data_IF_716042046576
#
_entry.id   IF_716042046576
#
_cell.length_a   1.000
_cell.length_b   1.000
_cell.length_c   1.000
_cell.angle_alpha   90.00
_cell.angle_beta   90.00
_cell.angle_gamma   90.00
#
_symmetry.space_group_name_H-M   'P 1'
#
loop_
_entity.id
_entity.type
_entity.pdbx_description
1 polymer ?
#
# COMPACT_ATOMS: atom_id res chain seq x y z
N UNK A 1 -18.22 -26.07 -13.02
CA UNK A 1 -17.47 -25.94 -11.74
C UNK A 1 -16.23 -25.55 -12.01
N UNK A 2 -15.76 -24.09 -11.51
CA UNK A 2 -15.36 -22.84 -12.18
C UNK A 2 -14.03 -23.43 -12.31
N UNK A 3 -12.53 -23.21 -13.42
CA UNK A 3 -11.62 -23.97 -13.23
C UNK A 3 -10.49 -22.76 -12.95
N UNK A 4 -10.58 -22.13 -11.45
CA UNK A 4 -9.75 -21.03 -11.25
C UNK A 4 -7.98 -21.34 -11.96
N UNK A 5 -7.58 -22.50 -11.61
CA UNK A 5 -6.07 -22.80 -12.33
C UNK A 5 -5.86 -22.55 -13.48
N UNK A 6 -7.01 -23.01 -14.44
CA UNK A 6 -7.04 -23.08 -15.86
C UNK A 6 -7.18 -21.76 -16.23
N UNK A 7 -7.92 -20.84 -15.85
CA UNK A 7 -7.89 -19.23 -15.69
C UNK A 7 -6.63 -19.02 -15.20
N UNK A 8 -5.86 -19.10 -14.23
CA UNK A 8 -4.77 -18.69 -14.13
C UNK A 8 -3.72 -19.10 -15.09
N UNK A 9 -4.02 -20.16 -15.54
CA UNK A 9 -2.38 -20.79 -16.23
C UNK A 9 -2.17 -19.65 -17.57
N UNK A 10 -3.99 -19.30 -18.11
CA UNK A 10 -4.61 -18.47 -19.39
C UNK A 10 -3.81 -17.15 -19.41
N UNK A 11 -4.13 -16.81 -18.10
CA UNK A 11 -3.58 -15.20 -18.15
C UNK A 11 -2.01 -15.21 -17.23
N UNK A 12 -1.12 -16.43 -16.36
CA UNK A 12 0.12 -15.98 -16.44
C UNK A 12 1.04 -15.66 -17.51
N UNK A 13 1.75 -14.64 -17.32
CA UNK A 13 2.48 -14.00 -18.65
C UNK A 13 4.14 -13.63 -17.82
N UNK A 14 5.21 -13.08 -18.49
CA UNK A 14 6.43 -12.52 -17.81
C UNK A 14 6.20 -10.94 -17.62
N UNK A 15 6.97 -10.48 -16.74
CA UNK A 15 6.71 -8.75 -16.80
C UNK A 15 6.47 -7.96 -17.69
N UNK A 16 7.79 -8.35 -19.09
CA UNK A 16 7.73 -7.85 -20.10
C UNK A 16 6.87 -7.72 -21.47
N UNK A 17 5.91 -9.09 -21.24
CA UNK A 17 4.37 -9.33 -21.91
C UNK A 17 3.71 -8.55 -21.54
N UNK A 18 3.52 -8.80 -20.38
CA UNK A 18 2.83 -7.94 -19.34
C UNK A 18 2.03 -6.47 -19.53
N UNK A 19 3.16 -5.76 -19.37
CA UNK A 19 3.37 -4.33 -19.63
C UNK A 19 3.48 -3.76 -21.24
N UNK A 20 3.40 -4.79 -22.31
CA UNK A 20 2.79 -4.36 -23.48
C UNK A 20 1.53 -3.17 -23.66
N UNK A 21 0.68 -4.08 -22.86
CA UNK A 21 -0.91 -3.17 -22.58
C UNK A 21 -1.01 -2.13 -22.97
N UNK A 22 0.58 -1.48 -22.20
CA UNK A 22 0.51 0.37 -21.84
C UNK A 22 0.99 0.98 -23.44
N UNK A 23 0.13 1.99 -23.78
CA UNK A 23 0.40 2.84 -24.98
C UNK A 23 0.51 4.00 -24.46
N UNK A 24 1.39 4.81 -25.60
CA UNK A 24 1.17 6.58 -25.10
C UNK A 24 -0.61 7.10 -25.09
N UNK A 25 -0.53 8.11 -24.33
CA UNK A 25 -1.80 8.43 -24.07
C UNK A 25 -2.54 8.19 -22.95
N UNK A 26 -2.28 6.80 -22.36
CA UNK A 26 -2.80 6.52 -21.43
C UNK A 26 -2.38 6.85 -20.34
N UNK A 27 -3.30 6.22 -19.26
CA UNK A 27 -3.58 6.61 -17.79
C UNK A 27 -3.11 5.51 -17.04
N UNK A 28 -2.31 4.97 -16.13
CA UNK A 28 -1.73 4.04 -15.55
C UNK A 28 -1.79 4.23 -14.18
N UNK A 29 -2.56 3.70 -13.19
CA UNK A 29 -2.37 3.77 -12.02
C UNK A 29 -1.38 2.98 -11.10
N UNK A 30 -0.37 3.24 -10.21
CA UNK A 30 0.13 2.07 -9.42
C UNK A 30 -0.11 1.83 -8.00
N UNK A 31 -0.51 0.57 -7.57
CA UNK A 31 -1.06 0.96 -6.30
C UNK A 31 0.11 1.31 -5.37
N UNK A 32 0.26 1.34 -4.16
CA UNK A 32 0.83 1.97 -3.29
C UNK A 32 1.24 1.24 -2.07
N UNK A 33 2.11 1.96 -1.24
CA UNK A 33 2.68 1.44 -0.08
C UNK A 33 3.24 -0.34 -0.60
N UNK A 34 2.55 -1.40 0.21
CA UNK A 34 3.19 -2.70 -0.03
C UNK A 34 2.73 -3.33 -1.44
N UNK A 35 1.48 -2.37 -2.33
CA UNK A 35 1.06 -3.10 -3.13
C UNK A 35 1.60 -2.67 -4.42
N UNK A 36 2.88 -1.66 -4.51
CA UNK A 36 3.47 -1.49 -5.34
C UNK A 36 3.62 -1.97 -6.22
N UNK A 37 4.13 -2.35 -7.65
CA UNK A 37 4.26 -3.26 -8.49
C UNK A 37 6.00 -3.26 -8.87
N UNK A 38 6.85 -3.89 -7.99
CA UNK A 38 8.29 -3.89 -8.24
C UNK A 38 8.63 -4.39 -9.69
N UNK A 39 8.40 -5.36 -9.93
CA UNK A 39 8.67 -5.90 -11.40
C UNK A 39 8.32 -5.25 -12.69
N UNK A 40 6.89 -5.36 -12.58
CA UNK A 40 5.76 -4.71 -13.57
C UNK A 40 6.63 -2.87 -14.26
N UNK A 41 7.18 -2.24 -12.91
CA UNK A 41 7.72 -0.56 -12.83
C UNK A 41 9.18 -0.86 -13.78
N UNK A 42 10.01 -2.30 -13.34
CA UNK A 42 10.94 -2.41 -13.90
C UNK A 42 10.58 -2.63 -15.04
N UNK A 43 10.19 -3.66 -15.99
CA UNK A 43 9.57 -3.79 -17.07
C UNK A 43 9.46 -2.84 -17.85
N UNK A 44 8.28 -1.85 -17.42
CA UNK A 44 7.77 -0.72 -17.88
C UNK A 44 8.94 0.07 -18.09
N UNK A 45 9.42 0.60 -17.29
CA UNK A 45 10.76 1.80 -17.18
C UNK A 45 11.73 1.05 -18.81
N UNK A 46 11.66 -0.32 -18.95
CA UNK A 46 12.87 -0.99 -19.74
C UNK A 46 12.02 -0.34 -21.50
N UNK A 47 10.81 -0.22 -21.43
CA UNK A 47 10.29 0.37 -23.01
C UNK A 47 10.53 1.77 -23.09
N UNK A 48 11.07 2.44 -21.92
CA UNK A 48 10.86 4.10 -22.01
C UNK A 48 11.42 4.46 -23.47
N UNK A 49 12.38 4.18 -24.17
CA UNK A 49 12.60 4.33 -25.48
C UNK A 49 11.86 4.48 -26.54
N UNK A 50 10.31 3.25 -26.58
CA UNK A 50 9.48 3.07 -27.16
C UNK A 50 8.41 3.72 -27.23
N UNK A 51 8.02 4.09 -26.15
CA UNK A 51 6.92 5.27 -25.96
C UNK A 51 7.14 6.78 -25.63
N UNK A 52 6.05 7.51 -26.06
CA UNK A 52 6.39 9.33 -25.70
C UNK A 52 5.66 9.76 -24.72
N UNK A 53 4.43 9.34 -24.30
CA UNK A 53 3.73 9.64 -22.68
C UNK A 53 2.77 9.04 -22.35
N UNK A 54 2.82 8.28 -21.02
CA UNK A 54 2.31 8.09 -20.23
C UNK A 54 2.08 8.89 -19.26
N UNK A 55 0.86 8.83 -18.65
CA UNK A 55 0.40 9.23 -17.57
C UNK A 55 0.16 8.60 -16.19
N UNK A 56 1.30 8.85 -15.27
CA UNK A 56 0.97 7.67 -14.27
C UNK A 56 0.48 8.66 -12.89
N UNK A 57 -0.36 7.63 -12.39
CA UNK A 57 -0.74 8.11 -11.06
C UNK A 57 0.03 7.19 -9.64
N UNK A 58 0.73 8.02 -8.97
CA UNK A 58 1.08 7.28 -7.76
C UNK A 58 1.69 7.58 -6.36
N UNK A 59 1.83 7.10 -5.39
CA UNK A 59 2.26 7.75 -4.04
C UNK A 59 2.54 6.40 -2.99
N UNK A 60 3.27 7.02 -2.07
CA UNK A 60 3.57 6.24 -1.11
C UNK A 60 4.97 5.00 -1.24
N UNK A 61 5.33 5.16 -2.59
CA UNK A 61 6.71 4.51 -2.66
C UNK A 61 8.02 4.74 -2.07
N UNK A 62 8.72 3.60 -1.57
CA UNK A 62 9.61 3.76 -0.73
C UNK A 62 11.00 3.54 -1.50
N UNK A 63 11.03 2.79 -2.50
CA UNK A 63 12.23 2.42 -3.34
C UNK A 63 12.12 3.34 -4.97
N UNK A 64 13.51 3.30 -5.32
CA UNK A 64 13.25 4.36 -6.18
C UNK A 64 12.56 3.92 -7.48
N UNK A 65 11.66 4.84 -8.23
CA UNK A 65 10.45 4.39 -8.89
C UNK A 65 11.02 4.45 -10.71
N UNK A 66 11.55 3.20 -11.08
CA UNK A 66 12.26 2.38 -12.72
C UNK A 66 12.09 3.63 -13.35
N UNK A 67 10.79 3.49 -13.53
CA UNK A 67 9.69 4.65 -14.75
C UNK A 67 10.31 5.97 -14.92
N UNK A 68 10.55 6.90 -13.53
CA UNK A 68 11.55 7.85 -13.31
C UNK A 68 12.94 8.03 -13.09
N UNK A 69 13.12 7.14 -12.89
CA UNK A 69 14.77 6.75 -13.15
C UNK A 69 14.86 6.80 -14.69
N UNK A 70 14.60 5.87 -16.03
CA UNK A 70 14.15 5.84 -16.98
C UNK A 70 13.91 7.42 -17.52
N UNK A 71 12.90 8.17 -17.09
CA UNK A 71 13.22 9.36 -17.41
C UNK A 71 14.52 10.26 -17.09
N UNK A 72 14.31 10.12 -16.45
CA UNK A 72 15.62 11.10 -15.79
C UNK A 72 17.38 10.62 -16.77
N UNK A 73 17.34 9.02 -17.23
CA UNK A 73 18.48 8.72 -17.63
C UNK A 73 18.35 9.05 -19.17
N UNK A 74 16.85 8.75 -19.95
CA UNK A 74 16.97 9.87 -20.93
C UNK A 74 16.64 10.90 -22.05
N UNK A 75 16.87 11.81 -20.41
CA UNK A 75 16.17 12.87 -20.65
C UNK A 75 15.30 13.88 -21.10
N UNK A 76 14.10 13.16 -20.93
CA UNK A 76 13.17 13.34 -21.37
C UNK A 76 11.38 12.73 -20.63
N UNK A 77 10.68 12.84 -20.35
CA UNK A 77 9.58 12.67 -19.83
C UNK A 77 8.63 11.68 -20.59
N UNK A 78 9.00 11.03 -20.57
CA UNK A 78 7.98 9.47 -21.40
C UNK A 78 6.69 9.49 -20.22
N UNK A 79 7.10 9.24 -18.83
CA UNK A 79 6.33 8.73 -17.87
C UNK A 79 6.12 10.30 -17.35
N UNK A 80 4.59 10.83 -17.12
CA UNK A 80 3.90 12.02 -16.60
C UNK A 80 3.85 11.51 -14.95
N UNK A 81 4.43 11.59 -14.03
CA UNK A 81 4.41 11.20 -12.78
C UNK A 81 3.54 12.08 -12.07
N UNK A 82 2.21 11.71 -11.77
CA UNK A 82 1.28 12.68 -10.85
C UNK A 82 0.98 11.85 -9.85
N UNK A 83 1.34 12.43 -8.45
CA UNK A 83 1.80 12.01 -7.07
C UNK A 83 0.46 12.23 -6.36
N UNK A 84 -0.20 11.96 -5.75
CA UNK A 84 -1.24 12.07 -4.80
C UNK A 84 -0.63 12.45 -3.14
N UNK A 85 0.48 11.50 -2.99
CA UNK A 85 1.57 12.02 -1.60
C UNK A 85 3.07 12.34 -2.17
N UNK A 86 3.28 13.00 -2.18
CA UNK A 86 5.12 13.34 -2.56
C UNK A 86 6.17 13.06 -1.44
N UNK A 87 6.71 11.87 -1.57
CA UNK A 87 7.98 11.53 -0.98
C UNK A 87 9.30 12.67 -1.48
N UNK A 88 10.56 11.91 -1.09
CA UNK A 88 11.49 12.73 -1.33
C UNK A 88 11.77 12.89 -2.55
N UNK A 89 11.66 11.19 -3.44
CA UNK A 89 12.01 11.14 -4.93
C UNK A 89 11.10 11.89 -5.99
N UNK A 90 9.45 12.31 -4.98
CA UNK A 90 8.95 12.69 -6.04
C UNK A 90 8.86 14.54 -5.91
N UNK A 91 9.23 15.06 -4.25
CA UNK A 91 9.43 16.60 -4.35
C UNK A 91 10.97 17.29 -4.84
N UNK A 92 11.82 15.64 -5.10
CA UNK A 92 13.05 16.55 -6.36
C UNK A 92 12.79 16.42 -7.01
N UNK A 93 12.03 15.59 -8.04
CA UNK A 93 11.32 15.45 -9.36
C UNK A 93 10.12 16.83 -9.73
N UNK A 94 9.46 17.33 -8.98
CA UNK A 94 8.41 18.25 -8.77
C UNK A 94 9.70 19.47 -8.60
N UNK A 95 10.75 19.62 -7.85
CA UNK A 95 11.25 21.02 -8.62
C UNK A 95 12.29 21.65 -9.56
N UNK A 96 12.41 20.12 -10.32
CA UNK A 96 12.21 19.89 -11.84
C UNK A 96 11.36 20.40 -12.71
N UNK A 97 9.95 20.47 -12.23
CA UNK A 97 8.68 20.67 -13.05
C UNK A 97 8.62 19.11 -13.81
N UNK A 98 9.24 17.67 -13.11
CA UNK A 98 9.12 16.93 -13.67
C UNK A 98 7.87 15.68 -12.86
N UNK A 99 7.45 15.97 -11.94
CA UNK A 99 6.60 15.04 -10.91
C UNK A 99 5.29 16.79 -10.85
N UNK A 100 4.34 15.98 -10.74
CA UNK A 100 3.01 16.91 -10.71
C UNK A 100 2.35 16.16 -9.28
N UNK A 101 1.83 17.28 -8.17
CA UNK A 101 1.19 16.64 -6.90
C UNK A 101 -0.27 17.05 -7.47
N UNK A 102 -1.10 16.18 -7.19
CA UNK A 102 -2.70 16.11 -7.17
C UNK A 102 -2.85 16.15 -5.24
N UNK A 103 -3.21 17.62 -4.95
CA UNK A 103 -3.59 18.04 -3.58
C UNK A 103 -4.95 16.84 -3.24
N UNK A 104 -5.08 15.86 -2.02
CA UNK A 104 -6.41 16.03 -1.92
C UNK A 104 -6.01 15.39 0.08
N UNK A 105 -7.11 15.43 0.30
CA UNK A 105 -7.13 14.49 1.39
C UNK A 105 -7.35 12.90 1.53
N UNK A 106 -6.47 11.93 2.18
CA UNK A 106 -6.22 10.51 2.12
C UNK A 106 -7.55 10.47 2.13
N UNK A 107 -8.66 10.41 2.90
CA UNK A 107 -9.99 9.62 3.26
C UNK A 107 -11.34 10.13 1.70
N UNK A 108 -10.28 10.96 0.91
CA UNK A 108 -11.14 11.61 -0.50
C UNK A 108 -11.26 10.64 -1.57
N UNK A 109 -10.01 10.18 -1.48
CA UNK A 109 -9.46 9.46 -2.33
C UNK A 109 -10.47 8.36 -3.14
N UNK A 110 -10.92 7.52 -2.46
CA UNK A 110 -11.55 6.64 -2.89
C UNK A 110 -13.25 7.25 -3.39
N UNK A 111 -13.05 8.12 -3.08
CA UNK A 111 -14.87 8.94 -4.07
C UNK A 111 -14.23 9.67 -4.77
N UNK A 112 -13.03 10.26 -4.74
CA UNK A 112 -12.50 10.56 -6.57
C UNK A 112 -12.57 9.61 -7.79
N UNK A 113 -12.34 8.50 -7.12
CA UNK A 113 -12.51 7.47 -8.49
C UNK A 113 -13.78 6.94 -8.67
N UNK A 114 -14.75 6.94 -7.66
CA UNK A 114 -16.29 7.12 -8.05
C UNK A 114 -17.21 7.92 -9.07
N UNK A 115 -16.45 9.35 -8.46
CA UNK A 115 -16.80 10.47 -9.91
C UNK A 115 -16.23 10.35 -11.24
N UNK A 116 -16.40 10.10 -12.41
CA UNK A 116 -15.60 10.02 -13.69
C UNK A 116 -15.53 11.44 -13.95
N UNK A 117 -16.05 12.56 -13.39
CA UNK A 117 -15.87 14.03 -13.25
C UNK A 117 -14.23 13.93 -12.64
N UNK A 118 -14.28 13.74 -11.85
CA UNK A 118 -12.93 14.37 -10.94
C UNK A 118 -11.90 13.40 -10.93
N UNK A 119 -11.57 12.50 -11.33
CA UNK A 119 -10.24 11.85 -12.02
C UNK A 119 -10.10 11.34 -13.52
N UNK A 120 -9.43 11.30 -13.83
CA UNK A 120 -9.09 10.93 -15.63
C UNK A 120 -9.53 9.08 -15.58
N UNK A 121 -9.24 8.69 -16.52
CA UNK A 121 -9.92 7.31 -17.05
C UNK A 121 -9.05 6.61 -16.50
N UNK A 122 -9.07 5.35 -15.59
CA UNK A 122 -7.80 4.29 -15.35
C UNK A 122 -8.01 3.60 -16.65
N UNK A 123 -7.27 3.64 -17.25
CA UNK A 123 -6.51 2.79 -18.76
C UNK A 123 -5.85 1.31 -18.20
N UNK A 124 -4.89 1.29 -17.30
CA UNK A 124 -4.00 0.31 -16.38
C UNK A 124 -3.92 0.47 -15.18
N UNK A 125 -4.31 -0.97 -14.30
CA UNK A 125 -4.12 -0.50 -12.59
C UNK A 125 -2.63 -1.75 -13.00
N UNK A 126 -1.83 -1.59 -12.21
CA UNK A 126 -0.50 -2.45 -12.26
C UNK A 126 -0.57 -2.26 -10.07
N UNK A 127 -0.68 -3.24 -9.50
CA UNK A 127 -0.86 -3.84 -8.15
C UNK A 127 0.08 -5.12 -7.82
N UNK A 128 0.56 -4.76 -6.62
CA UNK A 128 1.07 -6.17 -6.26
C UNK A 128 0.34 -6.91 -4.81
N UNK A 129 0.17 -8.48 -5.15
CA UNK A 129 -0.80 -8.63 -4.46
C UNK A 129 -0.25 -10.18 -3.57
N UNK A 130 -0.94 -10.66 -2.68
CA UNK A 130 -0.76 -12.26 -2.67
C UNK A 130 -0.91 -13.35 -3.08
N UNK A 131 0.03 -14.30 -3.93
CA UNK A 131 -0.77 -15.19 -4.61
C UNK A 131 -2.02 -16.05 -4.40
N UNK A 132 -2.68 -16.66 -5.86
CA UNK A 132 -3.82 -16.87 -6.09
C UNK A 132 -4.33 -18.03 -4.93
N UNK A 133 -5.60 -18.03 -3.93
CA UNK A 133 -5.85 -18.76 -3.49
C UNK A 133 -6.87 -20.19 -4.40
N UNK A 134 -7.15 -21.08 -3.65
CA UNK A 134 -8.25 -22.22 -3.79
C UNK A 134 -9.61 -21.68 -4.90
N UNK A 135 -10.21 -19.96 -4.24
CA UNK A 135 -11.27 -19.58 -4.78
C UNK A 135 -11.23 -18.94 -5.80
N UNK A 136 -9.67 -18.71 -6.16
CA UNK A 136 -9.37 -17.80 -7.42
C UNK A 136 -9.18 -16.42 -7.00
N UNK A 137 -8.64 -16.12 -5.91
CA UNK A 137 -8.92 -14.59 -5.13
C UNK A 137 -7.34 -14.51 -4.94
N UNK A 138 -7.13 -13.48 -4.87
CA UNK A 138 -5.87 -13.03 -4.91
C UNK A 138 -5.86 -11.43 -3.52
N UNK A 139 -5.56 -11.94 -2.56
CA UNK A 139 -5.39 -11.32 -1.47
C UNK A 139 -4.85 -9.82 -1.56
N UNK A 140 -5.61 -8.98 -1.32
CA UNK A 140 -4.46 -7.24 -1.35
C UNK A 140 -3.52 -7.21 -0.19
N UNK A 141 -3.72 -7.83 0.49
CA UNK A 141 -2.31 -7.68 1.68
C UNK A 141 -3.01 -7.12 2.48
N UNK A 142 -1.51 -6.42 3.33
CA UNK A 142 -1.92 -5.13 4.33
C UNK A 142 -2.41 -4.01 3.42
N UNK A 143 -2.69 -3.67 2.59
CA UNK A 143 -3.07 -2.38 1.71
C UNK A 143 -4.31 -2.55 0.81
N UNK A 144 -5.12 -2.31 1.33
CA UNK A 144 -6.85 -1.91 0.65
C UNK A 144 -6.77 -0.67 0.31
N UNK A 145 -6.92 -0.08 1.84
CA UNK A 145 -7.07 1.62 0.87
C UNK A 145 -8.23 2.11 -0.19
N UNK A 146 -8.01 2.65 -1.47
CA UNK A 146 -8.80 2.98 -2.46
C UNK A 146 -8.28 1.83 -3.63
N UNK A 147 -7.80 1.08 -3.30
CA UNK A 147 -7.71 -0.15 -4.35
C UNK A 147 -8.63 -1.06 -4.97
N UNK A 148 -9.88 -1.03 -4.34
CA UNK A 148 -11.07 -1.89 -4.67
C UNK A 148 -11.65 -0.59 -6.08
N UNK A 149 -11.58 0.80 -5.44
CA UNK A 149 -12.44 1.63 -6.52
C UNK A 149 -11.71 2.22 -7.65
N UNK A 150 -10.06 1.54 -7.33
CA UNK A 150 -8.90 1.86 -8.87
C UNK A 150 -9.77 0.10 -9.55
N UNK A 151 -9.37 -0.36 -8.95
CA UNK A 151 -9.98 -2.02 -9.93
C UNK A 151 -11.02 -1.68 -10.52
N UNK A 152 -12.35 -1.53 -9.90
CA UNK A 152 -13.48 -0.92 -10.57
C UNK A 152 -13.57 -0.03 -11.36
N UNK A 153 -12.68 1.12 -11.73
CA UNK A 153 -12.64 1.85 -12.58
C UNK A 153 -11.79 1.67 -13.83
N UNK A 154 -10.68 0.77 -13.55
CA UNK A 154 -9.74 -0.30 -14.29
C UNK A 154 -10.23 -0.83 -15.73
N UNK A 155 -9.72 -0.60 -16.69
CA UNK A 155 -10.10 -0.90 -18.05
C UNK A 155 -9.53 -2.14 -17.95
N UNK A 156 -7.72 -2.59 -17.76
CA UNK A 156 -6.92 -3.55 -17.50
C UNK A 156 -6.66 -3.72 -16.09
N UNK A 157 -6.41 -4.51 -15.83
CA UNK A 157 -5.82 -4.97 -14.19
C UNK A 157 -4.86 -5.97 -14.33
N UNK A 158 -3.52 -5.22 -14.05
CA UNK A 158 -2.19 -6.34 -13.68
C UNK A 158 -2.06 -6.84 -12.63
N UNK A 159 -1.54 -7.96 -12.31
CA UNK A 159 -1.38 -8.23 -10.91
C UNK A 159 -0.09 -8.86 -10.66
N UNK A 160 0.62 -8.54 -9.66
CA UNK A 160 2.27 -8.96 -9.89
C UNK A 160 1.74 -9.85 -8.06
N UNK A 161 1.65 -11.05 -8.69
CA UNK A 161 1.44 -12.17 -7.52
C UNK A 161 2.87 -12.41 -6.34
N UNK A 162 2.63 -11.48 -5.85
CA UNK A 162 3.71 -11.82 -4.93
C UNK A 162 3.49 -12.83 -3.57
N UNK A 163 4.74 -13.83 -3.39
CA UNK A 163 4.35 -14.94 -2.08
C UNK A 163 5.14 -14.20 -1.29
N UNK A 164 6.04 -13.01 -0.86
CA UNK A 164 6.12 -12.67 -0.04
C UNK A 164 5.11 -11.83 0.79
N UNK A 165 3.96 -11.17 0.07
CA UNK A 165 3.00 -10.65 0.46
C UNK A 165 2.21 -11.32 1.53
N UNK A 166 1.88 -10.68 3.04
CA UNK A 166 1.24 -11.53 3.77
C UNK A 166 0.04 -11.30 3.62
N UNK A 167 -0.67 -12.94 4.09
CA UNK A 167 -2.34 -12.38 3.67
C UNK A 167 -3.12 -11.61 5.17
N UNK A 168 -3.73 -10.59 4.74
CA UNK A 168 -4.38 -9.80 5.60
C UNK A 168 -5.98 -10.06 5.78
N UNK A 169 -6.97 -10.14 6.30
CA UNK A 169 -8.31 -10.14 6.50
C UNK A 169 -8.58 -8.44 6.07
N UNK A 170 -9.55 -8.15 5.79
CA UNK A 170 -10.30 -7.41 5.26
C UNK A 170 -11.44 -7.16 6.06
N UNK A 171 -11.83 -6.07 6.12
CA UNK A 171 -13.61 -6.05 6.57
C UNK A 171 -14.49 -6.36 5.65
N UNK A 172 -13.81 -5.81 4.35
CA UNK A 172 -14.56 -5.84 2.96
C UNK A 172 -13.44 -5.77 2.19
N UNK A 173 -13.82 -6.33 0.60
CA UNK A 173 -13.25 -6.01 -0.62
C UNK A 173 -11.42 -5.85 -0.50
N UNK A 174 -11.17 -7.05 0.82
CA UNK A 174 -9.95 -7.62 0.42
C UNK A 174 -9.35 -8.53 -0.11
N UNK A 175 -9.88 -8.87 -1.63
CA UNK A 175 -9.21 -9.33 -2.90
C UNK A 175 -9.47 -8.83 -3.71
N UNK A 176 -8.84 -9.68 -5.05
CA UNK A 176 -9.30 -9.38 -6.23
C UNK A 176 -9.64 -10.83 -6.78
N UNK A 177 -10.38 -11.23 -7.77
CA UNK A 177 -10.88 -12.23 -8.14
C UNK A 177 -10.13 -12.40 -9.89
N UNK A 178 -9.59 -13.42 -9.89
CA UNK A 178 -9.12 -13.91 -11.51
C UNK A 178 -9.93 -13.40 -12.27
N UNK A 179 -10.97 -13.66 -12.36
CA UNK A 179 -12.16 -12.69 -13.28
C UNK A 179 -11.70 -11.44 -13.81
N UNK A 180 -11.71 -11.12 -12.67
CA UNK A 180 -10.95 -9.36 -12.52
C UNK A 180 -9.89 -9.01 -13.49
N UNK A 181 -9.31 -9.89 -13.55
CA UNK A 181 -7.35 -9.90 -13.63
C UNK A 181 -7.39 -10.32 -14.84
N UNK A 182 -6.57 -9.34 -15.97
CA UNK A 182 -6.02 -9.19 -16.96
C UNK A 182 -5.35 -10.36 -17.57
N UNK A 183 -3.77 -9.88 -16.57
CA UNK A 183 -2.45 -10.97 -16.51
C UNK A 183 -1.97 -10.45 -15.17
N UNK A 184 -1.29 -11.89 -15.09
CA UNK A 184 -0.49 -12.02 -13.74
C UNK A 184 1.16 -12.77 -13.68
N UNK A 185 1.75 -11.82 -13.32
CA UNK A 185 3.25 -11.98 -13.33
C UNK A 185 3.11 -12.41 -11.76
N UNK A 186 3.95 -13.25 -11.85
CA UNK A 186 4.68 -14.11 -10.46
C UNK A 186 5.86 -13.31 -9.58
N UNK A 187 5.77 -12.96 -8.60
CA UNK A 187 6.84 -12.38 -7.87
C UNK A 187 7.56 -12.99 -6.19
N UNK A 188 8.51 -13.06 -6.45
CA UNK A 188 9.53 -13.35 -5.00
C UNK A 188 10.19 -12.55 -4.61
N UNK A 189 10.41 -10.98 -5.18
CA UNK A 189 11.01 -9.89 -4.91
C UNK A 189 10.60 -9.47 -3.66
N UNK A 190 11.62 -9.00 -2.97
CA UNK A 190 11.17 -8.36 -1.12
C UNK A 190 10.31 -7.34 -1.41
N UNK A 191 9.66 -7.45 -0.27
CA UNK A 191 8.35 -6.41 -0.02
C UNK A 191 9.07 -5.30 0.87
N UNK A 192 9.17 -3.98 0.28
CA UNK A 192 9.74 -3.05 0.78
C UNK A 192 9.38 -2.72 2.40
N UNK A 193 10.57 -2.80 2.97
CA UNK A 193 10.39 -2.28 4.76
C UNK A 193 11.04 -0.60 4.55
N UNK A 194 10.36 -0.35 5.27
CA UNK A 194 11.05 1.00 6.18
C UNK A 194 11.78 1.19 7.21
N UNK A 195 12.67 1.51 7.80
CA UNK A 195 13.92 1.12 9.12
C UNK A 195 12.73 2.45 10.22
N UNK A 196 12.75 1.32 11.45
CA UNK A 196 12.35 2.29 12.52
C UNK A 196 13.27 3.29 12.54
N UNK A 197 12.93 4.56 12.63
CA UNK A 197 13.34 5.93 13.50
C UNK A 197 13.16 5.80 15.15
N UNK A 198 14.80 6.47 15.37
CA UNK A 198 14.96 5.75 16.46
C UNK A 198 13.87 7.53 17.16
N UNK A 199 13.32 7.66 18.22
CA UNK A 199 13.27 9.16 19.00
C UNK A 199 14.60 9.61 19.39
N UNK A 200 14.31 10.75 19.17
CA UNK A 200 15.27 12.06 19.69
C UNK A 200 14.65 12.39 21.44
N UNK A 201 15.65 13.28 22.02
CA UNK A 201 15.33 13.47 23.48
C UNK A 201 13.98 14.68 23.33
N UNK A 202 13.55 15.17 22.48
CA UNK A 202 12.34 15.88 22.16
C UNK A 202 11.13 14.82 22.23
N UNK A 203 11.24 13.71 21.37
CA UNK A 203 10.30 13.00 20.96
C UNK A 203 9.96 11.78 22.27
N UNK A 204 10.95 11.75 22.77
CA UNK A 204 10.58 10.77 23.94
C UNK A 204 9.86 11.93 25.49
N UNK A 205 10.57 13.17 25.26
CA UNK A 205 9.52 14.21 26.16
C UNK A 205 8.15 14.55 26.01
N UNK A 206 8.04 14.43 24.40
CA UNK A 206 6.42 14.43 24.35
C UNK A 206 5.61 13.39 24.24
N UNK A 207 6.59 11.88 24.28
CA UNK A 207 5.63 10.79 24.55
C UNK A 207 5.54 10.66 26.04
N UNK A 208 6.32 11.12 27.07
CA UNK A 208 6.32 11.03 28.30
C UNK A 208 5.05 12.00 28.72
N UNK A 209 4.67 13.20 27.98
CA UNK A 209 3.56 13.48 28.27
C UNK A 209 2.10 13.14 27.71
N UNK A 210 1.94 12.57 26.73
CA UNK A 210 1.27 12.38 26.14
C UNK A 210 0.38 10.86 26.51
N UNK A 211 1.33 10.13 27.72
CA UNK A 211 1.04 8.47 27.78
C UNK A 211 0.23 8.87 29.01
N UNK A 212 0.73 9.93 29.67
CA UNK A 212 -0.77 10.64 31.03
C UNK A 212 -2.07 10.56 30.73
N UNK A 213 -2.55 10.55 28.78
CA UNK A 213 -3.59 11.19 28.70
C UNK A 213 -4.53 10.42 28.13
N UNK A 214 -3.64 9.33 28.01
CA UNK A 214 -4.68 7.59 27.57
C UNK A 214 -5.23 7.27 28.83
N UNK A 215 -6.28 6.73 28.47
CA UNK A 215 -7.38 5.97 29.59
C UNK A 215 -7.12 4.20 29.20
N UNK A 216 -7.82 3.52 30.03
CA UNK A 216 -8.10 2.48 29.31
C UNK A 216 -9.28 2.42 28.81
N UNK A 217 -9.09 1.43 27.64
CA UNK A 217 -9.96 1.27 26.86
C UNK A 217 -10.38 2.22 25.70
N UNK A 218 -9.27 3.04 25.50
CA UNK A 218 -9.22 4.23 24.82
C UNK A 218 -8.83 3.35 23.26
N UNK A 219 -9.11 3.92 22.43
CA UNK A 219 -8.79 3.92 20.68
C UNK A 219 -7.83 4.90 20.09
N UNK A 220 -6.91 3.83 19.33
CA UNK A 220 -5.87 4.72 19.16
C UNK A 220 -5.38 4.85 17.46
N UNK A 221 -5.24 5.76 17.30
CA UNK A 221 -4.13 6.10 15.62
C UNK A 221 -2.57 6.61 16.44
N UNK A 222 -1.70 5.74 15.49
CA UNK A 222 -0.50 6.42 15.85
C UNK A 222 0.28 6.21 14.24
N UNK A 223 1.24 6.92 14.46
CA UNK A 223 1.56 7.33 12.72
C UNK A 223 3.46 6.57 12.63
N UNK A 224 3.75 6.72 11.76
CA UNK A 224 5.59 6.97 11.28
C UNK A 224 6.19 7.78 12.22
N UNK A 225 7.61 7.64 12.49
CA UNK A 225 8.11 9.02 12.73
C UNK A 225 8.81 8.65 14.59
N UNK A 226 10.06 9.06 14.86
CA UNK A 226 10.27 9.15 16.22
C UNK A 226 9.64 9.12 17.41
N UNK A 227 8.89 10.64 17.48
CA UNK A 227 7.88 10.59 18.72
C UNK A 227 6.46 9.62 18.47
N UNK A 228 6.12 8.78 17.60
CA UNK A 228 4.59 7.90 17.38
C UNK A 228 5.50 6.87 17.81
N UNK A 229 6.55 6.74 17.47
CA UNK A 229 7.50 5.04 18.20
C UNK A 229 7.89 5.42 19.62
N UNK A 230 7.80 6.10 20.07
CA UNK A 230 8.24 6.52 21.41
C UNK A 230 7.10 5.66 22.48
N UNK A 231 6.24 6.78 22.00
CA UNK A 231 4.71 6.68 22.06
C UNK A 231 4.15 5.34 22.08
N UNK A 232 4.21 4.61 21.40
CA UNK A 232 3.50 2.92 21.21
C UNK A 232 4.32 2.00 21.93
N UNK A 233 5.88 2.52 22.03
CA UNK A 233 6.47 1.64 22.97
C UNK A 233 6.65 1.70 24.35
N UNK A 234 6.46 2.87 24.46
CA UNK A 234 6.03 3.31 25.89
C UNK A 234 4.64 2.62 26.46
N UNK A 235 4.10 2.90 25.62
CA UNK A 235 2.56 2.60 25.97
C UNK A 235 2.67 0.70 25.77
N UNK A 236 3.27 0.17 25.20
CA UNK A 236 3.95 -1.48 25.29
C UNK A 236 3.95 -1.71 26.53
N UNK A 237 5.07 -0.77 27.31
CA UNK A 237 5.62 -1.26 28.45
C UNK A 237 4.91 -0.21 29.70
N UNK A 238 3.49 -0.34 29.62
CA UNK A 238 2.69 0.60 30.56
C UNK A 238 1.73 -0.44 31.39
N UNK A 239 0.89 -0.10 32.52
CA UNK A 239 -0.26 -0.28 33.05
C UNK A 239 -1.49 -0.44 32.13
N UNK A 240 -1.32 0.09 31.00
CA UNK A 240 -2.74 0.62 30.53
C UNK A 240 -3.52 -0.72 29.84
N UNK A 241 -4.80 -0.72 29.74
CA UNK A 241 -5.54 -1.77 29.61
C UNK A 241 -6.48 -1.91 28.54
N UNK A 242 -6.88 -2.66 27.66
CA UNK A 242 -8.03 -2.69 26.43
C UNK A 242 -8.01 -1.82 25.46
N UNK A 243 -6.66 -1.67 25.07
CA UNK A 243 -6.75 -0.12 24.20
C UNK A 243 -7.38 -0.97 22.95
N UNK A 244 -7.85 -0.29 22.04
CA UNK A 244 -7.91 -0.47 20.63
C UNK A 244 -7.47 0.19 19.91
N UNK A 245 -7.14 -0.36 18.37
CA UNK A 245 -6.31 0.45 17.00
C UNK A 245 -7.69 0.61 16.11
N UNK A 246 -7.55 2.30 15.38
CA UNK A 246 -8.00 1.99 14.33
C UNK A 246 -7.81 3.28 13.63
N UNK A 247 -6.53 2.78 13.02
CA UNK A 247 -5.67 3.79 12.23
C UNK A 247 -6.03 3.76 10.88
N UNK A 248 -4.82 4.65 10.22
CA UNK A 248 -4.32 4.77 9.02
C UNK A 248 -3.61 4.01 8.48
N UNK A 249 -2.29 3.95 9.15
CA UNK A 249 -1.95 3.27 9.37
C UNK A 249 -1.73 2.17 10.10
N UNK A 250 -0.76 0.66 10.02
CA UNK A 250 -0.48 0.07 11.26
C UNK A 250 1.19 -0.09 11.06
N UNK A 251 1.66 -0.03 12.59
CA UNK A 251 3.59 0.04 12.13
C UNK A 251 3.69 -0.39 13.48
N UNK A 252 5.20 -0.93 13.33
CA UNK A 252 6.03 -1.69 14.59
C UNK A 252 5.61 -2.07 16.31
N UNK A 253 5.54 -0.61 16.36
CA UNK A 253 5.36 -0.18 17.76
C UNK A 253 3.66 0.02 18.46
N UNK A 254 2.75 -0.10 17.19
CA UNK A 254 1.30 -0.89 17.58
C UNK A 254 1.29 -2.64 17.38
N UNK A 255 2.15 -3.65 16.93
CA UNK A 255 2.79 -4.67 16.95
C UNK A 255 2.90 -4.62 18.58
N UNK A 256 4.03 -4.31 19.09
CA UNK A 256 5.12 -4.69 20.31
C UNK A 256 3.59 -4.15 21.19
N UNK A 257 2.96 -3.13 20.94
CA UNK A 257 1.60 -3.21 21.91
C UNK A 257 0.59 -4.08 22.06
N UNK A 258 0.83 -4.52 21.04
CA UNK A 258 -0.62 -5.67 20.96
C UNK A 258 0.13 -7.08 21.77
N UNK A 259 1.47 -7.52 21.07
CA UNK A 259 2.21 -8.55 21.83
C UNK A 259 3.04 -8.25 23.54
N UNK A 260 2.51 -7.03 23.83
CA UNK A 260 2.68 -6.87 25.53
C UNK A 260 1.01 -6.83 25.90
N UNK A 261 0.07 -7.57 25.36
CA UNK A 261 -1.27 -7.52 25.42
C UNK A 261 -2.04 -6.59 26.47
N UNK A 262 -1.77 -5.02 25.57
CA UNK A 262 -2.38 -3.93 26.04
C UNK A 262 -3.55 -3.21 25.34
N UNK A 263 -3.44 -4.35 23.91
CA UNK A 263 -4.20 -3.85 23.03
C UNK A 263 -5.17 -5.21 22.91
N UNK A 264 -6.18 -4.72 23.37
CA UNK A 264 -7.60 -6.14 23.37
C UNK A 264 -8.38 -5.48 21.37
N UNK A 265 -8.93 -4.35 22.02
CA UNK A 265 -9.92 -4.10 21.10
C UNK A 265 -11.47 -4.12 21.64
N UNK A 266 -11.42 -4.62 22.80
CA UNK A 266 -13.02 -5.18 23.72
C UNK A 266 -13.78 -4.21 23.91
N UNK A 267 -12.94 -2.72 24.10
CA UNK A 267 -13.94 -1.65 24.18
C UNK A 267 -14.41 -0.89 23.53
N UNK A 268 -13.60 -1.25 21.63
CA UNK A 268 -14.26 -0.66 20.65
C UNK A 268 -15.81 -0.55 20.38
N UNK A 269 -16.66 0.39 20.38
CA UNK A 269 -17.87 0.65 19.70
C UNK A 269 -17.68 -0.20 18.45
N UNK A 270 -16.70 0.13 16.79
CA UNK A 270 -16.70 -0.38 15.81
C UNK A 270 -15.51 -1.83 15.46
N UNK A 271 -15.87 -2.61 15.12
CA UNK A 271 -14.91 -3.73 14.84
C UNK A 271 -14.43 -4.21 16.09
N UNK A 272 -15.35 -4.08 16.58
CA UNK A 272 -14.69 -4.85 17.94
C UNK A 272 -14.48 -6.18 18.24
N UNK A 273 -12.67 -6.52 18.84
CA UNK A 273 -11.68 -7.46 19.00
C UNK A 273 -11.07 -7.25 17.90
N UNK A 274 -11.29 -6.36 16.99
CA UNK A 274 -10.15 -6.05 15.22
C UNK A 274 -9.24 -4.53 15.60
N UNK A 275 -7.96 -4.95 15.36
CA UNK A 275 -7.46 -3.61 14.68
C UNK A 275 -7.54 -3.30 13.23
N UNK A 276 -8.00 -2.22 13.26
CA UNK A 276 -8.08 -1.42 11.87
C UNK A 276 -7.71 -0.58 11.37
N UNK A 277 -7.37 -0.81 9.60
CA UNK A 277 -6.28 0.26 9.21
C UNK A 277 -6.36 0.02 7.78
N UNK A 278 -6.12 0.89 7.15
CA UNK A 278 -5.93 0.88 5.73
C UNK A 278 -4.30 0.85 4.87
N UNK A 279 -3.51 0.45 5.51
CA UNK A 279 -2.22 0.27 5.13
C UNK A 279 -1.21 -0.15 5.87
N UNK A 280 -0.05 -0.93 5.88
CA UNK A 280 1.10 -1.07 6.45
C UNK A 280 2.66 -0.59 6.39
N UNK A 281 3.09 -0.16 6.80
CA UNK A 281 4.64 0.16 6.84
C UNK A 281 5.19 -0.38 7.88
N UNK A 282 6.42 -1.15 8.34
CA UNK A 282 7.69 -1.30 8.64
C UNK A 282 8.19 -2.37 8.52
N UNK A 283 8.93 -2.91 9.54
CA UNK A 283 10.07 -4.10 9.36
C UNK A 283 9.09 -5.36 8.90
N UNK A 284 10.80 -6.34 8.67
CA UNK A 284 9.99 -7.41 7.64
C UNK A 284 9.26 -8.04 8.96
N UNK A 285 9.79 -7.86 10.41
CA UNK A 285 9.01 -8.45 11.36
C UNK A 285 7.85 -8.39 11.79
N UNK A 286 7.33 -7.33 11.54
CA UNK A 286 5.55 -6.90 11.26
C UNK A 286 4.75 -7.50 10.34
N UNK A 287 5.89 -7.43 9.38
CA UNK A 287 4.99 -8.50 8.16
C UNK A 287 4.77 -9.79 8.66
N UNK A 288 5.67 -10.51 9.05
CA UNK A 288 5.43 -11.98 9.40
C UNK A 288 4.77 -12.15 10.21
N UNK A 289 4.47 -11.17 11.45
CA UNK A 289 3.79 -11.35 12.34
C UNK A 289 1.95 -11.13 11.74
N UNK A 290 1.74 -9.94 10.84
CA UNK A 290 0.90 -10.05 10.25
C UNK A 290 0.28 -10.80 9.42
N UNK A 291 0.80 -12.07 9.05
CA UNK A 291 0.62 -12.80 7.82
C UNK A 291 -0.78 -13.98 8.60
N UNK A 292 -1.93 -13.95 8.03
CA UNK A 292 -2.79 -14.71 8.75
C UNK A 292 -3.96 -14.55 10.17
N UNK A 293 -2.87 -13.03 10.11
CA UNK A 293 -3.58 -12.35 11.87
C UNK A 293 -4.77 -12.30 11.98
N UNK A 294 -5.63 -12.55 12.52
CA UNK A 294 -6.71 -12.82 12.95
C UNK A 294 -7.35 -11.85 13.90
N UNK A 295 -6.48 -10.72 14.12
CA UNK A 295 -6.72 -9.50 15.19
C UNK A 295 -7.10 -8.29 14.14
N UNK A 296 -6.12 -8.19 13.20
CA UNK A 296 -5.54 -7.11 12.50
C UNK A 296 -6.84 -7.63 10.94
N UNK A 297 -7.39 -6.00 10.16
CA UNK A 297 -8.41 -6.05 9.37
C UNK A 297 -7.79 -4.50 8.80
N UNK A 298 -7.83 -4.66 7.26
CA UNK A 298 -8.17 -3.62 6.52
C UNK A 298 -9.18 -3.16 6.20
#
# INVERSE_FOLDING_TARGET
MIDYQKQYQEKLTTPEEAVKIVKDGMWLDYAHAMSVPNLLDKALAARAEELNEVFVRGYLIYHPIQILEANVKLGRDVFVWNSWFMQSQDRRLSRESRAFFIPMRYAEQPEMYRRPEDVETVDVLFLQTCPMDENGNFNLGPCIAQTREVINRAKYVVVEANKNMPVVQGLSDDYINIKEVHAVVESDEPIDTIPTIQPDETDEKIADMLIKEIVDGATLQLGIGGMPNALGYKIAESDLKDLGIHSEMYVDSMMAMTKAGVVTGMEKELNRGKQVFSFSLGSKELYDWMDHNQALAT
#
